data_IF_496923382600
#
_entry.id   IF_496923382600
#
_cell.length_a   1.000
_cell.length_b   1.000
_cell.length_c   1.000
_cell.angle_alpha   90.00
_cell.angle_beta   90.00
_cell.angle_gamma   90.00
#
_symmetry.space_group_name_H-M   'P 1'
#
loop_
_entity.id
_entity.type
_entity.pdbx_description
1 polymer ?
#
# COMPACT_ATOMS: atom_id res chain seq x y z
N UNK A 1 16.57 7.10 6.27
CA UNK A 1 16.63 5.84 7.41
C UNK A 1 18.00 5.64 7.97
N UNK A 2 17.89 5.19 9.08
CA UNK A 2 19.02 5.33 9.71
C UNK A 2 20.48 4.14 9.35
N UNK A 3 19.78 3.38 8.23
CA UNK A 3 20.99 2.77 7.67
C UNK A 3 20.66 2.84 5.88
N UNK A 4 21.63 2.84 5.15
CA UNK A 4 21.55 3.36 3.07
C UNK A 4 21.57 1.97 2.93
N UNK A 5 21.84 0.63 3.80
CA UNK A 5 21.83 -0.47 3.23
C UNK A 5 20.62 -1.36 3.83
N UNK A 6 19.66 -2.24 3.72
CA UNK A 6 19.04 -2.74 4.05
C UNK A 6 17.98 -3.37 3.11
N UNK A 7 16.95 -4.00 3.49
CA UNK A 7 16.22 -5.09 2.97
C UNK A 7 14.58 -3.91 2.67
N UNK A 8 14.05 -3.47 2.03
CA UNK A 8 12.59 -2.73 2.11
C UNK A 8 11.81 -3.29 1.93
N UNK A 9 11.34 -3.32 3.12
CA UNK A 9 9.19 -4.17 3.42
C UNK A 9 8.54 -3.20 3.68
N UNK A 10 7.04 -3.80 2.86
CA UNK A 10 6.21 -3.06 2.88
C UNK A 10 5.14 -3.58 4.22
N UNK A 11 4.54 -2.90 5.56
CA UNK A 11 3.90 -3.73 6.00
C UNK A 11 2.54 -3.21 6.75
N UNK A 12 1.76 -4.05 6.51
CA UNK A 12 0.31 -3.06 6.93
C UNK A 12 0.21 -3.75 8.55
N UNK A 13 -0.02 -2.25 9.26
CA UNK A 13 -0.28 -2.71 10.65
C UNK A 13 -1.57 -1.44 11.33
N UNK A 14 -1.89 -2.62 12.18
CA UNK A 14 -2.87 -1.62 12.96
C UNK A 14 -2.25 -0.43 13.67
N UNK A 15 -2.59 0.82 13.40
CA UNK A 15 -2.16 1.92 13.62
C UNK A 15 -2.53 2.53 15.39
N UNK A 16 -3.37 1.61 15.84
CA UNK A 16 -3.38 1.91 17.76
C UNK A 16 -2.94 0.76 18.41
N UNK A 17 -2.80 -0.29 17.62
CA UNK A 17 -2.07 -1.10 18.07
C UNK A 17 -0.30 -1.61 17.74
N UNK A 18 -0.36 -1.20 16.81
CA UNK A 18 0.85 -1.48 16.34
C UNK A 18 1.03 -2.62 15.66
N UNK A 19 0.07 -3.50 15.68
CA UNK A 19 -0.14 -5.30 15.80
C UNK A 19 0.17 -5.01 13.79
N UNK A 20 1.08 -6.18 13.61
CA UNK A 20 1.57 -6.06 12.14
C UNK A 20 0.80 -7.50 11.47
N UNK A 21 0.00 -7.04 10.95
CA UNK A 21 -1.27 -8.08 10.35
C UNK A 21 -0.26 -8.70 9.23
N UNK A 22 0.47 -7.94 8.38
CA UNK A 22 1.07 -8.86 6.70
C UNK A 22 2.10 -8.00 6.32
N UNK A 23 2.87 -8.11 5.75
CA UNK A 23 4.22 -8.00 5.22
C UNK A 23 4.29 -8.37 3.33
N UNK A 24 5.19 -7.53 3.23
CA UNK A 24 5.52 -7.98 1.46
C UNK A 24 6.94 -7.05 1.60
N UNK A 25 8.30 -8.41 1.34
CA UNK A 25 9.63 -7.86 0.69
C UNK A 25 9.95 -7.51 -0.28
N UNK A 26 10.33 -6.59 -0.55
CA UNK A 26 10.63 -6.10 -1.84
C UNK A 26 12.34 -6.63 -2.55
N UNK A 27 12.04 -7.04 -3.17
CA UNK A 27 13.02 -7.85 -4.55
C UNK A 27 13.23 -7.13 -5.67
N UNK A 28 12.62 -5.56 -6.04
CA UNK A 28 12.88 -5.01 -6.88
C UNK A 28 11.99 -5.22 -8.08
N UNK A 29 11.98 -5.54 -9.48
CA UNK A 29 11.54 -5.79 -10.43
C UNK A 29 10.29 -7.03 -10.55
N UNK A 30 11.37 -8.29 -9.97
CA UNK A 30 10.65 -9.10 -9.63
C UNK A 30 9.19 -9.36 -8.56
N UNK A 31 9.35 -8.74 -7.53
CA UNK A 31 8.25 -8.38 -6.29
C UNK A 31 6.72 -7.38 -7.43
N UNK A 32 7.57 -6.21 -8.10
CA UNK A 32 6.61 -5.53 -9.00
C UNK A 32 6.04 -6.03 -10.18
N UNK A 33 6.44 -6.85 -10.81
CA UNK A 33 5.97 -8.21 -11.73
C UNK A 33 4.79 -8.93 -11.40
N UNK A 34 5.06 -9.43 -10.13
CA UNK A 34 4.18 -10.33 -9.22
C UNK A 34 3.30 -9.51 -8.69
N UNK A 35 2.70 -8.14 -8.27
CA UNK A 35 1.76 -7.88 -8.16
C UNK A 35 0.71 -7.90 -8.89
N UNK A 36 -0.89 -7.64 -8.27
CA UNK A 36 -1.91 -7.87 -8.68
C UNK A 36 -1.70 -6.48 -9.73
N UNK A 37 -2.74 -6.32 -10.81
CA UNK A 37 -3.57 -5.42 -11.56
C UNK A 37 -2.40 -4.21 -12.31
N UNK A 38 -1.93 -4.60 -13.01
CA UNK A 38 -0.36 -4.34 -13.74
C UNK A 38 0.04 -2.83 -14.43
N UNK A 39 -1.84 -2.09 -14.57
CA UNK A 39 -1.78 -1.03 -15.35
C UNK A 39 -2.37 0.13 -13.98
N UNK A 40 -2.27 -0.39 -12.94
CA UNK A 40 -2.25 0.92 -11.60
C UNK A 40 -0.69 1.06 -11.29
N UNK A 41 -0.52 1.99 -10.69
CA UNK A 41 1.03 2.65 -9.85
C UNK A 41 1.27 1.77 -8.86
N UNK A 42 2.55 1.33 -8.95
CA UNK A 42 3.04 -0.12 -8.31
C UNK A 42 2.85 -0.21 -6.31
N UNK A 43 2.44 1.53 -6.29
CA UNK A 43 2.11 1.98 -4.44
C UNK A 43 0.91 1.52 -4.37
N UNK A 44 -0.23 1.49 -5.37
CA UNK A 44 -1.53 1.37 -5.03
C UNK A 44 -1.65 0.05 -5.18
N UNK A 45 -0.49 -1.05 -6.54
CA UNK A 45 -0.95 -2.44 -6.10
C UNK A 45 0.12 -2.91 -4.73
N UNK A 46 0.66 -2.63 -4.20
CA UNK A 46 1.23 -2.93 -2.66
C UNK A 46 -0.09 -2.66 -1.82
N UNK A 47 -0.67 -1.77 -2.02
CA UNK A 47 -1.56 -1.73 -0.82
C UNK A 47 -2.74 -2.51 -1.14
N UNK A 48 -3.22 -2.89 -2.63
CA UNK A 48 -3.91 -3.63 -2.61
C UNK A 48 -3.53 -5.22 -2.58
N UNK A 49 -2.32 -5.11 -2.68
CA UNK A 49 -1.94 -7.10 -2.57
C UNK A 49 -1.74 -7.12 -0.40
N UNK A 50 -0.99 -5.91 0.09
CA UNK A 50 -1.74 -6.29 1.86
C UNK A 50 -2.96 -6.48 1.79
N UNK A 51 -3.82 -5.80 1.61
CA UNK A 51 -5.56 -5.71 1.65
C UNK A 51 -6.22 -7.27 1.42
N UNK A 52 -5.88 -7.15 -0.02
CA UNK A 52 -6.01 -8.30 -0.29
C UNK A 52 -5.70 -9.85 0.67
N UNK A 53 -4.14 -10.23 1.37
CA UNK A 53 -4.10 -10.63 1.73
C UNK A 53 -5.01 -10.67 3.25
N UNK A 54 -5.51 -9.48 3.76
CA UNK A 54 -6.06 -9.27 4.83
C UNK A 54 -7.79 -9.76 4.77
N UNK A 55 -7.99 -9.99 3.38
CA UNK A 55 -9.46 -10.32 3.45
C UNK A 55 -9.84 -11.21 3.01
N UNK A 56 -8.63 -12.41 2.75
CA UNK A 56 -8.31 -13.85 2.42
C UNK A 56 -8.24 -14.20 3.84
N UNK A 57 -8.06 -13.61 4.56
CA UNK A 57 -7.86 -14.62 5.97
C UNK A 57 -9.37 -14.76 6.72
N UNK A 58 -10.22 -12.92 6.72
CA UNK A 58 -11.15 -12.91 7.16
C UNK A 58 -12.23 -12.54 6.37
N UNK A 59 -12.94 -13.39 5.20
CA UNK A 59 -13.83 -12.75 4.45
C UNK A 59 -15.15 -12.73 5.01
N UNK A 60 -15.33 -12.50 6.04
CA UNK A 60 -16.86 -11.94 6.62
C UNK A 60 -16.15 -10.53 7.59
N UNK A 61 -15.31 -9.93 7.09
CA UNK A 61 -14.95 -8.33 7.65
C UNK A 61 -15.27 -7.50 6.12
N UNK A 62 -15.22 -8.56 5.05
CA UNK A 62 -15.55 -7.58 3.59
C UNK A 62 -16.84 -6.91 3.51
N UNK A 63 -17.97 -7.12 4.29
CA UNK A 63 -18.97 -6.29 4.47
C UNK A 63 -19.10 -5.12 5.25
N UNK A 64 -18.37 -5.08 6.09
CA UNK A 64 -17.97 -4.26 7.01
C UNK A 64 -17.23 -3.28 6.72
N UNK A 65 -16.26 -3.67 6.16
CA UNK A 65 -14.99 -2.35 6.15
C UNK A 65 -15.10 -1.66 4.68
N UNK A 66 -15.63 -0.63 4.50
CA UNK A 66 -15.62 0.27 3.76
C UNK A 66 -14.57 1.14 4.15
N UNK A 67 -13.44 0.57 3.13
CA UNK A 67 -12.12 1.38 3.30
C UNK A 67 -11.58 2.66 2.40
N UNK A 68 -11.20 3.22 2.98
CA UNK A 68 -10.83 4.81 2.39
C UNK A 68 -9.31 5.12 2.89
N UNK A 69 -8.50 5.24 1.57
CA UNK A 69 -7.42 5.72 1.83
C UNK A 69 -7.02 6.77 2.41
N UNK A 70 -6.32 7.49 2.90
CA UNK A 70 -5.78 9.01 4.11
C UNK A 70 -4.59 8.92 3.45
N UNK A 71 -4.14 10.07 3.32
CA UNK A 71 -2.93 10.45 3.42
C UNK A 71 -2.37 11.33 2.53
N UNK A 72 -1.36 11.87 2.62
CA UNK A 72 -0.68 12.56 1.58
C UNK A 72 -0.25 12.75 -0.06
N UNK A 73 -0.68 13.54 -0.88
CA UNK A 73 -0.53 13.33 -2.55
C UNK A 73 0.72 14.44 -2.68
N UNK A 74 1.85 14.01 -3.65
CA UNK A 74 2.87 14.64 -4.30
C UNK A 74 2.64 16.10 -5.01
N UNK A 75 2.30 17.52 -4.55
CA UNK A 75 2.30 18.33 -5.51
C UNK A 75 2.00 18.25 -6.59
N UNK A 76 3.58 17.60 -7.27
CA UNK A 76 3.92 17.14 -8.49
C UNK A 76 3.42 16.38 -9.01
N UNK A 77 2.25 15.49 -8.94
CA UNK A 77 1.65 14.40 -9.39
C UNK A 77 0.47 15.14 -10.76
N UNK A 78 0.28 14.52 -11.75
CA UNK A 78 -0.13 14.71 -13.36
C UNK A 78 -1.31 15.53 -13.05
N UNK A 79 -1.93 14.55 -12.23
CA UNK A 79 -3.44 14.63 -12.32
C UNK A 79 -3.98 15.40 -11.27
N UNK A 80 -3.48 16.53 -10.43
CA UNK A 80 -3.89 16.94 -9.36
C UNK A 80 -4.94 18.15 -10.07
N UNK A 81 -6.22 18.71 -9.29
CA UNK A 81 -6.47 19.72 -9.55
C UNK A 81 -5.82 20.90 -9.65
N UNK A 82 -5.93 21.91 -10.85
CA UNK A 82 -5.34 23.32 -11.17
C UNK A 82 -5.86 24.21 -9.62
N UNK A 83 -6.73 24.12 -9.42
CA UNK A 83 -7.19 24.77 -8.03
C UNK A 83 -6.91 24.78 -7.15
N UNK A 84 -5.92 23.50 -6.89
CA UNK A 84 -5.34 22.99 -5.85
C UNK A 84 -3.65 23.23 -5.32
N UNK A 85 -2.94 24.18 -6.37
CA UNK A 85 -1.71 24.54 -6.31
C UNK A 85 -1.58 25.95 -5.24
N UNK A 86 -1.20 26.36 -4.30
CA UNK A 86 -0.86 27.16 -3.33
C UNK A 86 -0.44 28.15 -3.83
#
# INVERSE_FOLDING_TARGET
EPTKWGIRMYVLTNSNTGYTHSFLPYYGSSTTESLIQPYLPVTARIILHLYKKLIDLNPDELLKLKCYTTGTIDQNRKYKSLHLKA
#
